data_IF_152447034270
#
_entry.id   IF_152447034270
#
_cell.length_a   1.000
_cell.length_b   1.000
_cell.length_c   1.000
_cell.angle_alpha   90.00
_cell.angle_beta   90.00
_cell.angle_gamma   90.00
#
_symmetry.space_group_name_H-M   'P 1'
#
loop_
_entity.id
_entity.type
_entity.pdbx_description
1 polymer ?
#
# COMPACT_ATOMS: atom_id res chain seq x y z
N UNK A 1 -13.34 -7.04 -7.19
CA UNK A 1 -12.41 -7.75 -6.18
C UNK A 1 -12.26 -9.49 -6.18
N UNK A 2 -10.61 -9.89 -6.24
CA UNK A 2 -10.23 -11.02 -6.33
C UNK A 2 -10.76 -11.52 -4.76
N UNK A 3 -11.41 -12.60 -4.41
CA UNK A 3 -12.42 -12.99 -3.07
C UNK A 3 -10.99 -14.28 -2.54
N UNK A 4 -9.79 -14.57 -2.69
CA UNK A 4 -9.06 -15.24 -2.12
C UNK A 4 -7.85 -14.52 -2.10
N UNK A 5 -7.44 -13.56 -1.46
CA UNK A 5 -6.10 -12.86 -1.87
C UNK A 5 -5.54 -12.37 -0.43
N UNK A 6 -4.88 -12.71 0.07
CA UNK A 6 -4.75 -12.65 1.51
C UNK A 6 -2.83 -12.29 1.81
N UNK A 7 -2.51 -11.21 2.67
CA UNK A 7 -3.44 -10.72 3.44
C UNK A 7 -4.42 -9.78 2.89
N UNK A 8 -5.84 -9.75 3.08
CA UNK A 8 -6.76 -8.45 3.03
C UNK A 8 -5.54 -7.36 3.02
N UNK A 9 -6.34 -6.22 2.20
CA UNK A 9 -5.68 -4.38 2.36
C UNK A 9 -6.06 -4.32 3.64
N UNK A 10 -6.91 -4.80 4.12
CA UNK A 10 -7.11 -4.11 5.72
C UNK A 10 -6.51 -5.02 6.44
N UNK A 11 -6.22 -6.21 6.68
CA UNK A 11 -5.31 -6.56 6.95
C UNK A 11 -3.32 -6.37 7.46
N UNK A 12 -3.02 -6.28 6.04
CA UNK A 12 -1.92 -5.90 5.33
C UNK A 12 -1.11 -4.22 5.76
N UNK A 13 -2.51 -4.04 5.97
CA UNK A 13 -1.90 -2.16 6.29
C UNK A 13 -2.04 -1.97 7.81
N UNK A 14 -2.67 -2.92 8.20
CA UNK A 14 -3.52 -2.31 9.96
C UNK A 14 -2.09 -1.91 10.58
N UNK A 15 -2.29 -0.79 10.98
CA UNK A 15 -1.40 0.29 11.99
C UNK A 15 -0.25 0.79 11.28
N UNK A 16 -0.29 0.68 10.13
CA UNK A 16 0.39 1.83 9.25
C UNK A 16 -0.35 2.70 8.77
N UNK A 17 0.22 3.88 8.92
CA UNK A 17 -0.20 5.20 8.66
C UNK A 17 0.55 5.59 7.06
N UNK A 18 -0.38 6.24 6.00
CA UNK A 18 -0.22 6.24 4.93
C UNK A 18 -1.30 7.11 4.05
N UNK A 19 0.01 7.80 3.16
CA UNK A 19 -0.68 9.43 2.63
C UNK A 19 -0.59 9.00 1.18
N UNK A 20 -1.66 8.80 0.27
CA UNK A 20 -1.45 9.05 -1.19
C UNK A 20 -1.27 10.34 -1.91
N UNK A 21 -0.43 10.73 -2.62
CA UNK A 21 -0.51 11.58 -3.60
C UNK A 21 -0.96 11.16 -4.96
N UNK A 22 -1.28 12.51 -5.97
CA UNK A 22 -1.87 12.34 -7.28
C UNK A 22 -0.92 11.47 -8.25
N UNK A 23 -0.95 11.28 -9.29
CA UNK A 23 0.21 10.11 -10.01
C UNK A 23 0.60 8.73 -9.20
N UNK A 24 -0.39 8.52 -8.51
CA UNK A 24 0.35 7.21 -7.77
C UNK A 24 1.78 7.10 -6.76
N UNK A 25 1.54 8.41 -6.50
CA UNK A 25 2.26 9.01 -5.35
C UNK A 25 1.98 7.98 -4.11
N UNK A 26 2.68 7.20 -3.30
CA UNK A 26 2.51 6.83 -2.02
C UNK A 26 3.67 6.85 -1.36
N UNK A 27 3.05 7.23 0.31
CA UNK A 27 4.10 6.78 1.57
C UNK A 27 3.66 6.55 2.57
N UNK A 28 4.38 4.96 3.10
CA UNK A 28 3.53 4.18 4.10
C UNK A 28 5.03 4.26 5.41
N UNK A 29 4.00 4.08 6.28
CA UNK A 29 4.81 3.92 7.39
C UNK A 29 4.58 3.07 8.46
N UNK A 30 4.94 1.73 8.33
CA UNK A 30 4.50 0.73 9.56
C UNK A 30 5.88 0.52 10.54
N UNK A 31 5.08 0.80 11.67
CA UNK A 31 5.93 1.04 12.61
C UNK A 31 6.18 -0.10 13.32
N UNK A 32 5.17 -1.28 13.26
CA UNK A 32 5.60 -2.96 13.91
C UNK A 32 6.77 -3.56 13.03
N UNK A 33 7.21 -2.73 12.07
CA UNK A 33 7.82 -3.76 10.98
C UNK A 33 9.14 -2.97 11.05
N UNK A 34 9.55 -1.34 11.60
CA UNK A 34 10.06 -0.99 11.47
C UNK A 34 10.46 -0.48 9.82
N UNK A 35 9.23 -0.03 9.29
CA UNK A 35 9.58 -0.21 7.78
C UNK A 35 8.89 1.22 7.38
N UNK A 36 9.45 2.04 6.64
CA UNK A 36 9.09 2.80 5.41
C UNK A 36 9.23 2.78 3.91
N UNK A 37 8.36 2.98 3.27
CA UNK A 37 7.96 2.67 1.95
C UNK A 37 7.86 3.88 1.38
N UNK A 38 8.30 4.11 0.28
CA UNK A 38 8.04 5.50 -0.45
C UNK A 38 8.30 5.04 -1.77
N UNK A 39 6.90 5.29 -2.65
CA UNK A 39 7.05 5.04 -3.62
C UNK A 39 6.46 5.87 -5.03
N UNK A 40 7.60 6.17 -5.68
CA UNK A 40 7.25 7.39 -6.59
C UNK A 40 6.13 6.66 -7.98
N UNK A 41 5.78 6.90 -8.98
CA UNK A 41 5.17 6.67 -9.67
C UNK A 41 4.92 7.95 -10.66
N UNK A 42 4.37 7.66 -12.32
CA UNK A 42 4.00 8.55 -12.94
C UNK A 42 2.61 8.00 -14.05
N UNK A 43 1.74 7.82 -12.88
CA UNK A 43 0.64 6.92 -13.43
C UNK A 43 0.20 8.02 -14.20
N UNK A 44 -0.97 7.50 -15.51
CA UNK A 44 -1.87 8.78 -16.43
C UNK A 44 -2.86 9.33 -16.13
N UNK A 45 -3.31 8.93 -14.58
CA UNK A 45 -4.48 9.68 -14.46
C UNK A 45 -3.88 10.23 -13.02
N UNK A 46 -4.33 11.71 -12.56
CA UNK A 46 -3.72 12.16 -11.63
C UNK A 46 -4.49 11.54 -9.79
N UNK A 47 -6.09 11.12 -9.77
CA UNK A 47 -6.49 10.52 -8.73
C UNK A 47 -7.61 9.38 -9.56
N UNK A 48 -6.69 8.16 -8.92
CA UNK A 48 -7.52 7.04 -8.65
C UNK A 48 -8.79 7.53 -7.78
N UNK A 49 -10.02 6.89 -7.27
CA UNK A 49 -11.14 7.12 -6.52
C UNK A 49 -10.39 6.73 -4.94
N UNK A 50 -10.50 7.72 -4.03
CA UNK A 50 -10.31 7.18 -2.69
C UNK A 50 -10.50 5.48 -2.52
N UNK A 51 -11.23 5.59 -2.68
CA UNK A 51 -11.91 3.82 -2.46
C UNK A 51 -11.02 2.70 -2.78
N UNK A 52 -10.45 2.93 -4.47
CA UNK A 52 -9.38 2.59 -4.89
C UNK A 52 -8.03 2.73 -3.68
N UNK A 53 -8.43 2.21 -2.36
CA UNK A 53 -6.77 1.64 -1.79
C UNK A 53 -6.29 0.44 -2.95
N UNK A 54 -5.27 -0.03 -3.66
CA UNK A 54 -5.26 -0.69 -4.53
C UNK A 54 -5.04 -1.98 -3.96
N UNK A 55 -5.94 -2.96 -3.97
CA UNK A 55 -5.43 -4.37 -3.32
C UNK A 55 -4.00 -4.49 -3.32
N UNK A 56 -3.79 -4.20 -4.76
CA UNK A 56 -2.47 -4.24 -5.66
C UNK A 56 -0.97 -3.52 -4.28
N UNK A 57 -1.29 -2.52 -3.59
CA UNK A 57 -0.08 -1.47 -3.17
C UNK A 57 -0.40 -2.34 -1.78
N UNK A 58 -1.38 -3.11 -1.23
CA UNK A 58 -1.07 -3.44 0.27
C UNK A 58 -0.55 -4.24 0.09
N UNK A 59 -0.98 -5.61 -0.79
CA UNK A 59 -0.13 -6.65 -1.23
C UNK A 59 1.61 -7.10 -1.02
N UNK A 60 2.04 -5.70 -2.56
CA UNK A 60 3.12 -5.58 -2.84
C UNK A 60 3.91 -4.70 -1.13
N UNK A 61 3.50 -4.06 0.10
CA UNK A 61 3.71 -3.81 0.90
C UNK A 61 3.98 -4.19 1.86
N UNK A 62 2.69 -5.44 2.26
CA UNK A 62 2.97 -6.71 2.85
C UNK A 62 4.14 -7.95 2.36
N UNK A 63 3.62 -7.61 1.26
CA UNK A 63 5.19 -8.66 0.63
C UNK A 63 6.43 -8.36 1.19
N UNK A 64 6.79 -7.15 0.87
CA UNK A 64 8.15 -6.45 1.37
C UNK A 64 8.20 -6.83 2.48
N UNK A 65 7.27 -6.34 3.12
CA UNK A 65 7.51 -6.17 4.62
C UNK A 65 7.90 -7.74 5.39
N UNK A 66 7.36 -8.48 4.92
CA UNK A 66 7.63 -9.65 5.13
C UNK A 66 9.16 -10.38 4.68
N UNK A 67 9.62 -10.18 3.28
CA UNK A 67 10.65 -10.64 2.82
C UNK A 67 12.04 -10.11 3.46
N UNK A 68 11.72 -8.54 4.21
CA UNK A 68 12.81 -7.95 4.76
C UNK A 68 12.94 -7.81 6.25
N UNK A 69 11.85 -9.42 6.86
CA UNK A 69 11.99 -9.66 7.99
C UNK A 69 13.29 -10.18 8.31
#
# INVERSE_FOLDING_TARGET
MRKNVQPTPQEGLKGSLWALGIYGQVITVNRAEHLVIVQWSTWPQAEPSFNAQPLEAALMYSAIARELR
#
